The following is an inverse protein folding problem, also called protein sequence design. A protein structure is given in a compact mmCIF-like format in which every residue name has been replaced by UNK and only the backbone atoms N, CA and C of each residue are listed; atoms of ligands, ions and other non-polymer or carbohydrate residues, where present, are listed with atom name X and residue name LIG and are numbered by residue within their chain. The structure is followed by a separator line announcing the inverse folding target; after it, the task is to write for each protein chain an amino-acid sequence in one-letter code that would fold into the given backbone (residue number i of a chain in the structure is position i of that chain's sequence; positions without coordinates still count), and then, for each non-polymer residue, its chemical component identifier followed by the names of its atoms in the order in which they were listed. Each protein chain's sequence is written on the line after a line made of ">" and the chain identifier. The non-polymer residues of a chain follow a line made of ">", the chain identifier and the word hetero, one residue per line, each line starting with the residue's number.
data_IF_468882912358
#
_entry.id   IF_468882912358
#
_cell.length_a   1.000
_cell.length_b   1.000
_cell.length_c   1.000
_cell.angle_alpha   90.00
_cell.angle_beta   90.00
_cell.angle_gamma   90.00
#
_symmetry.space_group_name_H-M   'P 1'
#
loop_
_entity.id
_entity.type
_entity.pdbx_description
1 polymer ?
#
# COMPACT_ATOMS: atom_id res chain seq x y z
N UNK A 1 -7.82 -30.23 -6.53
CA UNK A 1 -7.01 -29.71 -5.41
C UNK A 1 -5.62 -30.27 -4.98
N UNK A 2 -4.60 -30.15 -5.65
CA UNK A 2 -3.18 -30.52 -5.33
C UNK A 2 -3.01 -29.86 -3.94
N UNK A 3 -2.29 -30.95 -2.32
CA UNK A 3 -2.35 -30.78 -1.57
C UNK A 3 -1.00 -29.35 -1.45
N UNK A 4 -1.20 -28.70 -0.90
CA UNK A 4 -0.47 -27.37 -0.76
C UNK A 4 0.67 -27.60 -0.12
N UNK A 5 1.85 -27.93 -0.51
CA UNK A 5 2.78 -28.22 0.30
C UNK A 5 3.46 -27.41 1.46
N UNK A 6 3.90 -28.06 2.91
CA UNK A 6 4.59 -27.30 3.48
C UNK A 6 5.65 -26.43 3.37
N UNK A 7 6.15 -26.23 1.69
CA UNK A 7 7.65 -25.52 1.88
C UNK A 7 6.58 -24.41 1.38
N UNK A 8 5.50 -24.45 0.62
CA UNK A 8 4.64 -22.98 -0.04
C UNK A 8 4.23 -22.55 1.46
N UNK A 9 4.13 -22.73 2.04
CA UNK A 9 3.73 -22.18 3.52
C UNK A 9 4.65 -21.21 4.07
N UNK A 10 5.59 -21.54 4.27
CA UNK A 10 6.95 -21.14 4.21
C UNK A 10 7.30 -19.74 3.65
N UNK A 11 6.88 -20.24 2.72
CA UNK A 11 7.97 -19.20 1.47
C UNK A 11 6.44 -18.16 1.64
N UNK A 12 5.15 -18.09 1.77
CA UNK A 12 4.52 -16.98 2.08
C UNK A 12 4.34 -16.46 3.32
N UNK A 13 4.76 -17.11 4.07
CA UNK A 13 4.46 -16.48 5.50
C UNK A 13 6.36 -15.64 5.40
N UNK A 14 7.13 -16.15 4.96
CA UNK A 14 7.99 -15.16 4.84
C UNK A 14 8.29 -14.17 3.78
N UNK A 15 7.05 -14.03 3.18
CA UNK A 15 6.86 -12.51 1.82
C UNK A 15 5.72 -12.16 2.67
N UNK A 16 5.15 -12.52 3.50
CA UNK A 16 4.28 -11.94 4.04
C UNK A 16 5.35 -11.19 5.69
N UNK A 17 5.98 -11.30 5.87
CA UNK A 17 6.91 -10.93 7.15
C UNK A 17 7.83 -9.80 6.54
N UNK A 18 8.12 -10.03 5.34
CA UNK A 18 8.90 -8.90 4.23
C UNK A 18 7.96 -7.89 4.34
N UNK A 19 6.88 -7.90 3.97
CA UNK A 19 5.61 -7.18 3.36
C UNK A 19 5.64 -6.12 5.10
N UNK A 20 5.01 -6.85 5.88
CA UNK A 20 4.96 -5.84 7.27
C UNK A 20 5.81 -4.93 7.47
N UNK A 21 7.11 -5.67 7.65
CA UNK A 21 8.56 -5.05 8.02
C UNK A 21 8.79 -3.78 7.06
N UNK A 22 8.28 -4.07 5.51
CA UNK A 22 8.38 -3.12 4.77
C UNK A 22 7.44 -1.44 4.51
N UNK A 23 6.37 -2.35 5.01
CA UNK A 23 4.91 -1.20 5.50
C UNK A 23 5.58 -0.24 6.63
N UNK A 24 5.90 -1.24 7.72
CA UNK A 24 6.55 -0.58 9.01
C UNK A 24 7.73 0.65 9.01
N UNK A 25 8.49 0.16 8.08
CA UNK A 25 10.07 1.12 7.52
C UNK A 25 8.94 2.19 7.10
N UNK A 26 8.15 2.25 5.97
CA UNK A 26 7.27 3.12 5.37
C UNK A 26 6.67 3.98 6.25
N UNK A 27 5.69 3.22 6.82
CA UNK A 27 4.98 3.86 8.22
C UNK A 27 6.02 4.95 8.99
N UNK A 28 7.35 4.56 9.67
CA UNK A 28 8.31 5.54 10.15
C UNK A 28 8.73 6.73 9.10
N UNK A 29 9.24 6.04 8.37
CA UNK A 29 9.79 7.39 7.30
C UNK A 29 8.99 8.31 7.15
N UNK A 30 7.31 7.80 6.45
CA UNK A 30 6.38 8.60 6.02
C UNK A 30 6.40 9.91 7.57
N UNK A 31 6.53 9.46 9.25
CA UNK A 31 6.29 10.42 10.02
C UNK A 31 7.42 11.31 10.08
N UNK A 32 8.59 10.51 9.77
CA UNK A 32 10.04 11.08 9.82
C UNK A 32 10.04 12.33 9.19
N UNK A 33 9.65 12.33 7.69
CA UNK A 33 9.43 13.34 6.61
C UNK A 33 8.50 14.39 6.66
N UNK A 34 7.18 13.70 7.59
CA UNK A 34 6.45 15.19 7.68
C UNK A 34 7.17 16.10 9.20
N UNK A 35 7.48 15.76 9.63
CA UNK A 35 8.61 16.33 10.89
C UNK A 35 9.37 17.47 9.99
N UNK A 36 9.98 16.69 9.13
CA UNK A 36 11.38 17.57 8.45
C UNK A 36 10.28 18.79 7.29
N UNK A 37 9.47 17.76 6.57
CA UNK A 37 8.89 18.64 5.94
C UNK A 37 7.59 19.90 6.23
N UNK A 38 7.03 19.73 7.30
CA UNK A 38 5.62 19.95 7.50
C UNK A 38 4.30 19.40 6.70
N UNK A 39 4.75 18.50 5.38
CA UNK A 39 3.41 17.93 4.35
C UNK A 39 2.78 17.00 5.67
N UNK A 40 1.51 17.53 5.53
CA UNK A 40 0.31 16.67 6.08
C UNK A 40 0.34 15.32 5.18
N UNK A 41 0.44 15.96 3.91
CA UNK A 41 0.59 14.44 2.78
C UNK A 41 0.99 13.23 3.35
N UNK A 42 2.33 13.66 3.82
CA UNK A 42 3.49 12.44 4.12
C UNK A 42 3.27 11.49 5.64
N UNK A 43 2.35 12.73 6.50
CA UNK A 43 1.52 12.60 7.30
C UNK A 43 0.38 10.70 7.29
N UNK A 44 -0.18 11.25 6.57
CA UNK A 44 -1.44 10.67 5.86
C UNK A 44 -0.97 9.45 4.99
N UNK A 45 0.51 9.57 4.69
CA UNK A 45 1.16 8.25 4.07
C UNK A 45 1.37 7.29 5.01
N UNK A 46 2.20 7.64 6.16
CA UNK A 46 2.85 6.99 7.15
C UNK A 46 1.73 6.49 7.78
N UNK A 47 0.54 6.84 8.05
CA UNK A 47 -0.49 6.38 8.73
C UNK A 47 -1.22 5.47 8.17
N UNK A 48 -1.82 5.86 6.29
CA UNK A 48 -1.86 4.45 6.06
C UNK A 48 -0.93 3.56 5.76
N UNK A 49 0.49 3.63 6.02
CA UNK A 49 1.36 2.71 5.96
C UNK A 49 1.48 1.76 7.06
N UNK A 50 1.13 2.51 8.49
CA UNK A 50 0.79 1.55 9.53
C UNK A 50 -0.57 1.07 9.72
N UNK A 51 -1.17 1.32 8.78
CA UNK A 51 -2.42 0.57 8.76
C UNK A 51 -2.18 -0.76 7.73
N UNK A 52 -1.64 -0.76 7.15
CA UNK A 52 -1.18 -1.66 6.20
C UNK A 52 -0.08 -2.86 6.99
N UNK A 53 0.52 -2.57 8.03
CA UNK A 53 1.09 -3.55 9.06
C UNK A 53 0.21 -4.19 9.77
N UNK A 54 -0.80 -3.86 9.89
CA UNK A 54 -2.09 -4.04 10.80
C UNK A 54 -2.59 -5.17 9.90
N UNK A 55 -2.88 -5.12 9.07
CA UNK A 55 -3.73 -5.89 7.79
C UNK A 55 -2.10 -6.62 7.44
N UNK A 56 -1.39 -6.50 7.24
CA UNK A 56 -0.11 -7.54 7.09
C UNK A 56 -0.02 -8.64 8.26
N UNK A 57 -0.20 -8.13 9.33
CA UNK A 57 0.09 -9.17 10.72
C UNK A 57 -1.55 -9.62 10.95
N UNK A 58 -2.57 -9.45 10.47
CA UNK A 58 -3.72 -10.36 9.76
C UNK A 58 -3.43 -11.14 8.78
N UNK A 59 -3.14 -10.91 7.92
CA UNK A 59 -2.76 -11.83 6.83
C UNK A 59 -1.64 -13.41 7.15
N UNK A 60 -1.14 -12.96 7.88
CA UNK A 60 0.37 -13.54 8.52
C UNK A 60 -0.48 -14.97 9.64
N UNK A 61 -1.15 -13.96 10.35
CA UNK A 61 -1.98 -14.56 11.09
C UNK A 61 -3.21 -15.59 10.68
N UNK A 62 -3.76 -15.40 9.43
CA UNK A 62 -4.63 -15.83 8.70
C UNK A 62 -4.25 -17.35 7.77
N UNK A 63 -3.08 -17.26 7.22
CA UNK A 63 -1.78 -17.81 6.58
C UNK A 63 -1.30 -19.17 8.00
N UNK A 64 -1.53 -18.93 9.12
CA UNK A 64 -1.07 -19.79 9.85
C UNK A 64 -2.11 -20.99 10.60
N UNK A 65 -3.72 -20.34 10.34
CA UNK A 65 -4.57 -20.82 10.84
C UNK A 65 -5.26 -21.70 9.45
N UNK A 66 -5.19 -21.17 8.40
CA UNK A 66 -5.81 -22.14 7.29
C UNK A 66 -5.09 -23.44 7.37
N UNK A 67 -4.14 -23.98 7.67
CA UNK A 67 -3.54 -25.22 7.84
C UNK A 67 -3.85 -25.93 9.05
N UNK A 68 -4.69 -25.50 9.76
CA UNK A 68 -5.85 -26.13 11.06
C UNK A 68 -6.52 -27.48 10.09
N UNK A 69 -6.75 -28.39 11.06
CA UNK A 69 -7.87 -29.08 11.05
C UNK A 69 -9.19 -28.34 11.49
N UNK A 70 -9.95 -28.97 11.27
CA UNK A 70 -11.69 -28.23 11.31
C UNK A 70 -11.74 -28.85 12.74
N UNK A 71 -11.99 -27.54 13.25
CA UNK A 71 -12.87 -27.96 14.84
C UNK A 71 -13.85 -27.55 15.22
N UNK A 72 -14.21 -27.88 16.04
CA UNK A 72 -15.81 -27.48 16.71
C UNK A 72 -16.56 -26.10 16.56
N UNK A 73 -15.31 -24.91 16.28
CA UNK A 73 -15.90 -23.85 16.28
C UNK A 73 -15.89 -23.35 14.77
N UNK A 74 -14.93 -24.18 14.19
CA UNK A 74 -15.01 -24.21 12.46
C UNK A 74 -15.40 -25.67 11.81
N UNK A 75 -16.19 -26.44 11.65
CA UNK A 75 -16.60 -27.32 11.11
C UNK A 75 -16.21 -28.02 9.87
N UNK A 76 -15.80 -26.46 9.08
CA UNK A 76 -15.64 -26.56 7.56
C UNK A 76 -14.45 -25.88 7.17
N UNK A 77 -13.41 -25.91 8.95
CA UNK A 77 -12.03 -25.42 8.34
C UNK A 77 -12.17 -24.34 8.26
N UNK A 78 -10.79 -23.57 8.08
CA UNK A 78 -10.79 -21.99 8.37
C UNK A 78 -10.29 -21.44 6.65
N UNK A 79 -10.21 -22.34 5.83
CA UNK A 79 -10.17 -21.58 4.30
C UNK A 79 -11.30 -20.14 3.66
N UNK A 80 -11.93 -20.24 4.59
CA UNK A 80 -12.88 -19.29 4.69
C UNK A 80 -12.13 -17.76 5.18
N UNK A 81 -11.64 -17.97 5.89
CA UNK A 81 -10.71 -16.51 6.61
C UNK A 81 -9.91 -15.97 5.60
N UNK A 82 -9.33 -16.71 4.31
CA UNK A 82 -8.24 -16.24 3.69
C UNK A 82 -9.61 -15.89 2.56
N UNK A 83 -10.51 -16.07 1.83
CA UNK A 83 -11.61 -15.19 1.35
C UNK A 83 -12.15 -13.97 2.19
N UNK A 84 -12.02 -13.95 3.12
CA UNK A 84 -12.98 -13.14 4.09
C UNK A 84 -11.77 -12.10 4.35
N UNK A 85 -10.01 -12.27 4.61
CA UNK A 85 -8.90 -11.06 4.24
C UNK A 85 -8.94 -10.62 3.12
N UNK A 86 -9.24 -11.41 1.65
CA UNK A 86 -9.22 -10.97 0.66
C UNK A 86 -10.34 -9.71 0.38
N UNK A 87 -11.53 -9.94 1.03
CA UNK A 87 -12.68 -9.37 0.75
C UNK A 87 -12.16 -7.68 1.99
N UNK A 88 -11.81 -7.72 2.93
CA UNK A 88 -11.52 -6.77 3.93
C UNK A 88 -10.48 -6.10 3.19
N UNK A 89 -9.18 -6.26 2.22
CA UNK A 89 -8.33 -6.33 1.97
C UNK A 89 -9.11 -5.14 0.56
N UNK A 90 -9.78 -5.84 -0.15
CA UNK A 90 -9.98 -5.45 -1.06
C UNK A 90 -11.24 -3.80 -1.47
N UNK A 91 -11.97 -3.92 0.35
CA UNK A 91 -12.41 -3.00 0.55
C UNK A 91 -11.70 -1.84 1.07
N UNK A 92 -10.40 -1.80 2.15
CA UNK A 92 -9.78 -0.98 2.65
C UNK A 92 -9.15 -0.44 1.26
N UNK A 93 -8.64 -1.07 0.36
CA UNK A 93 -8.04 -0.24 -0.90
C UNK A 93 -8.67 0.57 -1.87
N UNK A 94 -10.59 -0.09 -1.83
CA UNK A 94 -11.15 1.04 -2.64
C UNK A 94 -11.14 2.24 -1.52
N UNK A 95 -11.75 2.09 -0.17
CA UNK A 95 -11.56 3.34 0.67
C UNK A 95 -10.77 3.92 0.52
N UNK A 96 -9.28 3.81 0.47
CA UNK A 96 -7.89 4.49 0.41
C UNK A 96 -8.17 5.69 -0.89
N UNK A 97 -8.66 4.53 -2.00
CA UNK A 97 -8.48 5.19 -3.54
C UNK A 97 -10.00 6.04 -3.71
N UNK A 98 -10.93 6.10 -3.26
CA UNK A 98 -11.96 7.00 -3.00
C UNK A 98 -11.95 8.27 -1.79
N UNK A 99 -10.84 8.01 -1.01
CA UNK A 99 -10.46 9.30 0.22
C UNK A 99 -9.49 9.95 -0.80
N UNK A 100 -8.21 9.58 -1.24
CA UNK A 100 -7.48 10.09 -2.07
C UNK A 100 -8.01 10.88 -3.54
N UNK A 101 -9.02 10.30 -3.93
CA UNK A 101 -10.53 11.10 -5.16
C UNK A 101 -10.79 12.30 -4.79
N UNK A 102 -11.44 12.11 -3.61
CA UNK A 102 -12.23 13.28 -2.87
C UNK A 102 -11.18 13.87 -2.45
N UNK A 103 -10.10 13.69 -1.69
CA UNK A 103 -8.61 14.74 -1.41
C UNK A 103 -8.31 15.53 -2.70
N UNK A 104 -8.11 14.68 -3.45
CA UNK A 104 -7.65 15.43 -4.72
C UNK A 104 -8.27 16.64 -5.40
N UNK A 105 -10.16 15.98 -5.57
CA UNK A 105 -11.01 17.28 -5.82
C UNK A 105 -11.27 18.26 -4.76
N UNK A 106 -11.20 18.25 -3.74
CA UNK A 106 -11.42 19.05 -2.78
C UNK A 106 -9.86 20.03 -3.29
N UNK A 107 -9.07 19.67 -3.65
CA UNK A 107 -7.82 20.53 -3.49
C UNK A 107 -7.47 21.44 -5.19
N UNK A 108 -8.43 20.50 -6.25
CA UNK A 108 -8.74 21.10 -7.39
C UNK A 108 -9.74 22.47 -6.78
N UNK A 109 -10.63 22.14 -6.20
CA UNK A 109 -11.70 23.07 -6.05
C UNK A 109 -11.16 24.78 -5.13
N UNK A 110 -10.50 24.46 -4.21
CA UNK A 110 -9.81 25.28 -3.31
C UNK A 110 -8.91 25.91 -3.93
N UNK A 111 -8.04 25.66 -5.39
CA UNK A 111 -7.06 26.07 -6.03
C UNK A 111 -8.16 27.36 -6.45
N UNK A 112 -9.15 26.95 -7.29
CA UNK A 112 -10.61 27.64 -7.98
C UNK A 112 -10.74 29.00 -7.47
N UNK A 113 -11.46 28.30 -6.04
CA UNK A 113 -11.53 29.83 -5.28
C UNK A 113 -10.34 30.48 -4.80
N UNK A 114 -9.11 30.25 -5.04
CA UNK A 114 -7.70 31.37 -4.64
C UNK A 114 -7.30 30.71 -3.52
N UNK A 115 -7.28 30.18 -2.85
CA UNK A 115 -6.68 29.61 -1.68
C UNK A 115 -5.28 29.41 -1.82
N UNK A 116 -4.37 29.82 -1.23
CA UNK A 116 -2.68 29.76 -1.44
C UNK A 116 -2.84 28.26 -0.98
N UNK A 117 -2.00 27.24 -1.70
CA UNK A 117 -1.41 25.41 -1.40
C UNK A 117 -0.34 26.26 -1.00
N UNK A 118 0.06 25.62 0.69
CA UNK A 118 0.86 25.74 1.25
C UNK A 118 2.44 25.64 0.46
N UNK A 119 3.62 26.20 0.30
CA UNK A 119 4.59 25.88 -0.19
C UNK A 119 5.00 24.85 0.69
N UNK A 120 5.09 23.57 0.13
CA UNK A 120 6.06 22.41 0.15
C UNK A 120 7.56 22.17 0.06
N UNK A 121 8.10 21.87 1.18
CA UNK A 121 9.70 21.68 0.44
C UNK A 121 9.76 20.27 -0.36
N UNK A 122 9.94 20.36 -1.32
CA UNK A 122 9.89 19.53 -2.77
C UNK A 122 11.37 18.85 -2.41
N UNK A 123 12.31 18.82 -2.08
CA UNK A 123 13.52 17.73 -1.32
C UNK A 123 13.24 17.24 -0.80
N UNK A 124 13.03 17.20 0.53
CA UNK A 124 12.95 15.67 1.38
C UNK A 124 11.57 14.80 0.65
N UNK A 125 10.78 15.46 0.23
CA UNK A 125 9.48 14.58 -0.37
C UNK A 125 9.71 13.91 -1.48
N UNK A 126 10.64 14.15 -2.76
CA UNK A 126 10.79 13.96 -3.88
C UNK A 126 11.93 12.59 -3.87
N UNK A 127 12.42 13.32 -2.74
CA UNK A 127 13.33 11.35 -2.58
C UNK A 127 12.84 10.54 -1.22
N UNK A 128 11.44 10.97 -0.93
CA UNK A 128 10.91 9.99 -0.24
C UNK A 128 9.69 9.18 -1.06
N UNK A 129 9.40 10.11 -2.34
CA UNK A 129 8.01 9.31 -2.80
C UNK A 129 9.48 8.32 -4.09
N UNK A 130 10.34 8.23 -4.34
CA UNK A 130 11.20 7.77 -5.36
C UNK A 130 11.54 6.36 -4.04
N UNK A 131 11.95 6.41 -2.77
CA UNK A 131 11.60 5.46 -2.14
C UNK A 131 11.12 4.66 -1.71
N UNK A 132 9.46 5.28 -1.56
CA UNK A 132 7.86 4.61 -1.40
C UNK A 132 7.88 3.85 -2.82
N UNK A 133 7.88 4.51 -3.79
CA UNK A 133 7.79 3.68 -5.36
C UNK A 133 8.60 2.35 -5.33
N UNK A 134 10.24 2.34 -5.11
CA UNK A 134 11.09 1.53 -5.61
C UNK A 134 10.57 0.53 -3.83
N UNK A 135 10.39 0.86 -3.47
CA UNK A 135 9.77 -0.27 -1.89
C UNK A 135 8.57 -0.83 -2.74
N UNK A 136 7.43 -0.29 -3.06
CA UNK A 136 6.06 -0.68 -3.24
C UNK A 136 6.43 -1.72 -4.51
N UNK A 137 7.46 -1.12 -5.44
CA UNK A 137 7.43 -2.13 -7.04
C UNK A 137 8.08 -3.09 -6.44
N UNK A 138 9.44 -3.16 -5.35
CA UNK A 138 9.86 -3.99 -4.79
C UNK A 138 8.93 -5.33 -4.25
N UNK A 139 8.52 -4.80 -3.70
CA UNK A 139 7.31 -5.90 -2.88
C UNK A 139 6.38 -6.49 -3.62
N UNK A 140 5.90 -6.11 -4.39
CA UNK A 140 4.84 -6.41 -5.74
C UNK A 140 5.49 -7.15 -6.25
N UNK A 141 6.75 -7.62 -7.04
CA UNK A 141 7.80 -7.95 -7.61
C UNK A 141 7.87 -9.13 -6.59
N UNK A 142 8.41 -9.20 -5.12
CA UNK A 142 8.09 -10.58 -4.30
C UNK A 142 7.60 -11.09 -4.05
N UNK A 143 6.32 -10.31 -3.98
CA UNK A 143 4.80 -11.27 -4.04
C UNK A 143 4.48 -11.81 -5.08
N UNK A 144 4.77 -11.22 -6.19
CA UNK A 144 4.10 -11.89 -7.44
C UNK A 144 4.81 -12.88 -7.68
N UNK A 145 6.14 -12.83 -7.40
CA UNK A 145 7.67 -14.11 -7.52
C UNK A 145 7.25 -15.40 -6.71
N UNK A 146 6.87 -15.22 -5.02
CA UNK A 146 6.39 -15.80 -4.57
C UNK A 146 5.26 -16.84 -4.79
N UNK A 147 4.32 -15.85 -5.32
CA UNK A 147 2.82 -15.98 -5.58
C UNK A 147 2.82 -17.37 -6.40
N UNK A 148 4.09 -17.39 -7.83
CA UNK A 148 4.17 -17.77 -8.92
C UNK A 148 4.75 -19.59 -7.79
N UNK A 149 6.06 -18.82 -7.24
CA UNK A 149 6.59 -20.24 -6.61
C UNK A 149 5.99 -21.24 -5.93
N UNK A 150 4.91 -20.78 -5.37
CA UNK A 150 3.79 -21.69 -4.85
C UNK A 150 2.31 -22.21 -5.35
N UNK A 151 2.47 -22.26 -6.57
CA UNK A 151 1.82 -22.91 -7.69
C UNK A 151 0.71 -21.93 -7.36
N UNK A 152 0.25 -20.82 -7.45
CA UNK A 152 -0.22 -19.65 -7.81
C UNK A 152 -1.81 -20.39 -6.65
N UNK A 153 -1.68 -20.51 -5.66
CA UNK A 153 -2.66 -21.35 -4.87
C UNK A 153 -3.01 -20.31 -3.65
N UNK A 154 -2.24 -19.37 -3.59
CA UNK A 154 -2.27 -18.05 -2.09
C UNK A 154 -3.09 -16.99 -2.77
N UNK A 155 -4.47 -17.16 -2.54
CA UNK A 155 -4.81 -15.65 -3.11
C UNK A 155 -4.67 -14.29 -2.02
N UNK A 156 -4.07 -14.48 -0.60
CA UNK A 156 -3.55 -13.48 -0.09
C UNK A 156 -2.26 -12.83 -1.02
N UNK A 157 -1.10 -13.80 -1.05
CA UNK A 157 0.41 -13.58 -2.10
C UNK A 157 -0.11 -12.57 -3.42
N UNK A 158 -1.39 -12.99 -4.06
CA UNK A 158 -1.98 -12.67 -5.07
C UNK A 158 -2.27 -11.21 -4.91
N UNK A 159 -3.25 -10.83 -3.91
CA UNK A 159 -4.27 -9.73 -3.37
C UNK A 159 -2.88 -8.26 -2.93
N UNK A 160 -1.74 -9.20 -1.77
CA UNK A 160 -0.74 -8.49 -1.24
C UNK A 160 0.15 -8.03 -2.74
N UNK A 161 0.44 -8.33 -3.82
CA UNK A 161 1.07 -7.64 -4.72
C UNK A 161 0.28 -7.18 -5.70
N UNK A 162 -0.97 -7.45 -5.66
CA UNK A 162 -1.84 -6.37 -6.35
C UNK A 162 -1.75 -4.92 -5.56
N UNK A 163 -2.06 -5.01 -4.43
CA UNK A 163 -2.03 -3.89 -3.35
C UNK A 163 -1.00 -3.15 -3.63
N UNK A 164 0.22 -3.87 -3.54
CA UNK A 164 1.71 -2.63 -3.35
C UNK A 164 1.90 -2.17 -4.91
N UNK A 165 1.49 -2.93 -5.78
CA UNK A 165 1.41 -2.23 -7.32
C UNK A 165 0.32 -1.18 -7.48
N UNK A 166 -0.66 -1.07 -6.84
CA UNK A 166 -0.99 0.32 -7.06
C UNK A 166 -0.73 1.29 -5.93
N UNK A 167 -0.22 1.18 -5.34
CA UNK A 167 0.76 1.78 -3.90
C UNK A 167 0.97 2.25 -4.64
N UNK A 168 2.45 2.01 -5.41
CA UNK A 168 3.52 2.13 -6.22
C UNK A 168 2.84 3.21 -7.19
N UNK A 169 2.07 2.64 -7.87
CA UNK A 169 1.22 3.81 -8.96
C UNK A 169 1.09 5.12 -8.70
N UNK A 170 0.29 5.12 -7.51
CA UNK A 170 0.03 5.84 -6.58
C UNK A 170 0.81 6.92 -6.46
N UNK A 171 1.94 6.35 -5.52
CA UNK A 171 3.12 6.69 -5.16
C UNK A 171 4.19 7.80 -6.40
N UNK A 172 4.10 6.81 -7.57
CA UNK A 172 4.88 6.99 -8.44
C UNK A 172 4.12 8.05 -9.43
N UNK A 173 2.66 8.27 -9.56
CA UNK A 173 2.06 9.18 -10.03
C UNK A 173 2.25 10.72 -9.27
N UNK A 174 2.46 10.62 -8.21
CA UNK A 174 2.45 11.89 -7.06
C UNK A 174 3.50 12.18 -7.45
N UNK A 175 5.00 11.28 -6.87
CA UNK A 175 6.31 12.26 -7.44
C UNK A 175 6.54 12.62 -8.86
N UNK A 176 5.72 11.86 -9.67
CA UNK A 176 5.77 12.32 -11.41
C UNK A 176 5.05 13.85 -11.43
N UNK A 177 4.04 13.71 -10.46
CA UNK A 177 3.55 15.45 -10.41
C UNK A 177 4.31 16.71 -9.32
N UNK A 178 4.86 16.26 -8.36
CA UNK A 178 5.80 16.83 -7.91
C UNK A 178 6.92 17.54 -8.19
N UNK A 179 7.35 16.27 -9.31
CA UNK A 179 8.83 16.89 -9.75
C UNK A 179 8.73 17.54 -11.35
N UNK A 180 7.07 17.67 -11.99
CA UNK A 180 6.67 18.22 -13.12
C UNK A 180 6.30 19.46 -12.68
N UNK A 181 5.49 20.15 -11.35
CA UNK A 181 5.50 21.28 -10.85
C UNK A 181 6.05 22.18 -11.20
N UNK A 182 7.48 22.27 -10.81
CA UNK A 182 8.15 23.37 -11.39
C UNK A 182 8.49 23.92 -12.77
N UNK A 183 8.20 22.98 -13.36
CA UNK A 183 8.16 22.36 -15.17
C UNK A 183 6.94 23.43 -15.24
N UNK A 184 5.91 23.42 -15.20
CA UNK A 184 4.46 24.01 -15.46
C UNK A 184 4.21 25.09 -14.47
N UNK A 185 5.10 26.11 -13.92
CA UNK A 185 4.62 27.20 -13.26
C UNK A 185 4.50 28.10 -15.02
N UNK A 186 3.47 28.47 -14.60
CA UNK A 186 2.79 29.76 -16.09
C UNK A 186 1.91 28.88 -16.53
N UNK A 187 1.30 27.22 -17.12
CA UNK A 187 0.55 27.13 -17.44
C UNK A 187 -0.58 26.31 -16.89
N UNK A 188 -1.78 26.36 -17.61
CA UNK A 188 -3.19 25.87 -16.84
C UNK A 188 -3.07 24.66 -16.27
N UNK A 189 -2.28 23.73 -16.48
CA UNK A 189 -1.72 22.48 -16.28
C UNK A 189 -1.17 22.85 -14.23
N UNK A 190 -0.47 23.90 -14.14
CA UNK A 190 -0.20 23.99 -12.60
C UNK A 190 -0.92 23.72 -12.08
N UNK A 191 -2.54 24.08 -12.12
CA UNK A 191 -3.42 23.85 -11.11
C UNK A 191 -4.13 22.05 -10.74
N UNK A 192 -3.60 21.00 -11.95
CA UNK A 192 -3.63 20.00 -11.58
C UNK A 192 -2.15 19.09 -10.92
N UNK A 193 -1.62 19.67 -10.05
CA UNK A 193 -0.07 19.12 -9.67
C UNK A 193 -0.89 19.83 -8.05
N UNK A 194 -0.87 19.35 -7.12
CA UNK A 194 -0.88 19.38 -5.72
C UNK A 194 -0.01 19.68 -4.76
#
# INVERSE_FOLDING_TARGET
>A
MSPVRPEDRLIERRSLKIGVYASALMAVAGVCVHLISGSYALLLDGLYSAVMVGSGLVAARISRNVVRPPDRAYPYGYDGQEALYVLFRSLLLMGVLSFAAISALSTIIDYAYGELISSVRLGPVAWYSIAMVATCWGLAWRHHHDWCRTGRHSQILLTEAKAARLDGLISGMTGLALLGAPLLKGTVLSVLIP
#
